data_IF_305140757063
#
_entry.id   IF_305140757063
#
_cell.length_a   1.000
_cell.length_b   1.000
_cell.length_c   1.000
_cell.angle_alpha   90.00
_cell.angle_beta   90.00
_cell.angle_gamma   90.00
#
_symmetry.space_group_name_H-M   'P 1'
#
loop_
_entity.id
_entity.type
_entity.pdbx_description
1 polymer ?
#
# COMPACT_ATOMS: atom_id res chain seq x y z
N UNK A 1 56.09 51.07 -44.67
CA UNK A 1 56.50 50.33 -43.89
C UNK A 1 55.45 50.14 -43.08
N UNK A 2 54.17 49.96 -42.73
CA UNK A 2 52.81 50.09 -41.88
C UNK A 2 52.90 48.69 -41.16
N UNK A 3 52.98 48.72 -39.92
CA UNK A 3 52.83 47.09 -38.94
C UNK A 3 51.74 47.23 -38.78
N UNK A 4 51.20 45.55 -39.20
CA UNK A 4 50.04 45.14 -39.32
C UNK A 4 49.48 44.63 -37.96
N UNK A 5 48.65 44.77 -37.44
CA UNK A 5 47.62 44.91 -36.31
C UNK A 5 47.48 43.52 -36.01
N UNK A 6 47.72 42.90 -34.30
CA UNK A 6 47.91 41.71 -33.88
C UNK A 6 46.49 41.53 -33.56
N UNK A 7 45.93 40.25 -34.38
CA UNK A 7 44.76 39.41 -34.20
C UNK A 7 44.31 38.90 -32.18
N UNK A 8 43.88 39.91 -31.49
CA UNK A 8 43.98 39.39 -30.15
C UNK A 8 42.04 37.94 -30.28
N UNK A 9 43.32 36.88 -29.56
CA UNK A 9 42.18 35.42 -29.39
C UNK A 9 41.36 35.95 -28.13
N UNK A 10 39.98 35.28 -28.53
CA UNK A 10 39.54 35.88 -27.28
C UNK A 10 39.28 34.82 -26.65
N UNK A 11 40.11 35.16 -25.37
CA UNK A 11 39.71 34.01 -23.90
C UNK A 11 38.90 33.31 -24.03
N UNK A 12 39.63 32.16 -24.29
CA UNK A 12 38.59 31.08 -23.82
C UNK A 12 38.59 30.82 -22.29
N UNK A 13 37.10 31.19 -21.71
CA UNK A 13 37.17 30.89 -19.83
C UNK A 13 37.50 29.70 -19.34
N UNK A 14 38.73 29.05 -18.95
CA UNK A 14 38.18 27.37 -18.48
C UNK A 14 36.71 26.96 -18.40
N UNK A 15 36.04 25.82 -18.66
CA UNK A 15 34.65 25.59 -18.19
C UNK A 15 34.95 25.32 -16.27
N UNK A 16 34.44 26.60 -16.23
CA UNK A 16 33.67 26.24 -14.29
C UNK A 16 33.07 24.85 -14.12
N UNK A 17 34.50 24.16 -13.80
CA UNK A 17 33.56 22.98 -12.88
C UNK A 17 32.45 22.74 -11.49
N UNK A 18 31.61 22.49 -12.15
CA UNK A 18 30.34 22.82 -11.20
C UNK A 18 31.05 21.72 -10.13
N UNK A 19 31.62 22.28 -9.10
CA UNK A 19 31.74 21.38 -7.78
C UNK A 19 30.70 20.79 -7.50
N UNK A 20 30.38 19.56 -7.64
CA UNK A 20 29.42 18.93 -7.05
C UNK A 20 29.72 18.50 -5.65
N UNK A 21 29.45 19.80 -4.73
CA UNK A 21 29.64 19.15 -3.26
C UNK A 21 28.48 19.65 -2.93
N UNK A 22 27.64 17.94 -3.28
CA UNK A 22 26.97 17.48 -2.26
C UNK A 22 27.62 16.22 -1.89
N UNK A 23 27.91 16.23 -0.63
CA UNK A 23 29.12 15.38 0.08
C UNK A 23 28.00 13.65 -0.03
N UNK A 24 28.48 13.17 -0.21
CA UNK A 24 28.92 11.11 -0.43
C UNK A 24 28.34 10.83 0.65
N UNK A 25 26.85 10.92 1.53
CA UNK A 25 26.43 10.33 2.32
C UNK A 25 26.00 9.08 1.57
N UNK A 26 26.69 8.27 0.56
CA UNK A 26 26.31 7.03 0.11
C UNK A 26 27.34 5.98 1.33
N UNK A 27 26.24 5.39 1.83
CA UNK A 27 26.54 4.11 2.98
C UNK A 27 26.72 3.38 1.71
N UNK A 28 27.73 2.81 1.10
CA UNK A 28 28.07 1.82 0.70
C UNK A 28 27.97 0.15 1.38
N UNK A 29 27.27 -0.38 1.38
CA UNK A 29 26.91 -1.32 1.93
C UNK A 29 28.09 -2.24 1.71
N UNK A 30 28.20 -3.10 0.47
CA UNK A 30 29.12 -3.45 -0.14
C UNK A 30 29.75 -3.45 -0.91
N UNK A 31 31.07 -4.29 -1.25
CA UNK A 31 31.91 -3.69 -2.87
C UNK A 31 31.06 -3.62 -4.16
N UNK A 32 30.06 -4.50 -4.04
CA UNK A 32 29.51 -4.25 -4.99
C UNK A 32 27.92 -3.57 -4.95
N UNK A 33 28.06 -2.48 -4.13
CA UNK A 33 26.55 -1.94 -3.71
C UNK A 33 27.13 -0.44 -4.87
N UNK A 34 26.16 -0.17 -5.85
CA UNK A 34 26.26 0.71 -7.14
C UNK A 34 24.79 1.46 -6.01
N UNK A 35 24.37 1.30 -5.42
CA UNK A 35 23.27 2.50 -4.87
C UNK A 35 23.48 3.60 -4.42
N UNK A 36 22.72 4.68 -5.02
CA UNK A 36 22.59 6.21 -5.01
C UNK A 36 21.91 6.87 -3.91
N UNK A 37 21.18 6.15 -3.13
CA UNK A 37 20.24 6.78 -2.21
C UNK A 37 20.46 6.04 -0.41
N UNK A 38 20.55 6.92 0.57
CA UNK A 38 20.92 6.60 1.84
C UNK A 38 20.33 5.15 1.61
N UNK A 39 20.97 4.45 3.04
CA UNK A 39 20.64 3.04 3.07
C UNK A 39 19.50 3.00 3.97
N UNK A 40 19.15 3.85 4.91
CA UNK A 40 17.50 4.34 5.48
C UNK A 40 16.66 3.99 4.42
N UNK A 41 16.07 5.28 3.20
CA UNK A 41 15.51 5.39 2.14
C UNK A 41 15.43 4.14 1.14
N UNK A 42 16.58 3.74 1.09
CA UNK A 42 16.41 2.00 0.80
C UNK A 42 15.51 1.22 1.12
N UNK A 43 16.01 1.01 2.67
CA UNK A 43 15.25 0.09 3.37
C UNK A 43 13.85 0.96 3.32
N UNK A 44 13.32 1.89 3.22
CA UNK A 44 12.08 2.28 3.10
C UNK A 44 11.59 2.05 1.60
N UNK A 45 12.20 1.76 0.79
CA UNK A 45 11.74 1.17 -0.75
C UNK A 45 11.70 -0.21 -0.31
N UNK A 46 12.34 -1.17 0.23
CA UNK A 46 12.26 -2.03 0.55
C UNK A 46 10.89 -2.62 0.98
N UNK A 47 10.99 -2.17 1.92
CA UNK A 47 9.59 -2.25 3.26
C UNK A 47 8.49 -1.75 2.32
N UNK A 48 8.18 -0.66 1.44
CA UNK A 48 7.06 -0.57 0.74
C UNK A 48 7.07 -1.67 -0.39
N UNK A 49 7.59 -2.35 -0.76
CA UNK A 49 7.48 -2.99 -2.17
C UNK A 49 6.96 -4.58 -1.33
N UNK A 50 8.01 -4.68 -0.21
CA UNK A 50 7.83 -5.90 0.30
C UNK A 50 6.28 -5.87 0.91
N UNK A 51 5.75 -4.81 1.45
CA UNK A 51 4.24 -4.97 1.60
C UNK A 51 4.15 -5.43 3.11
N UNK A 52 2.85 -5.53 3.58
CA UNK A 52 1.80 -4.62 2.77
C UNK A 52 1.99 -3.21 2.93
N UNK A 53 2.14 -2.55 4.14
CA UNK A 53 2.45 -1.31 3.89
C UNK A 53 3.69 -0.48 5.45
N UNK A 54 3.97 0.17 5.34
CA UNK A 54 4.88 0.98 6.05
C UNK A 54 4.15 2.04 7.46
N UNK A 55 3.92 1.98 8.52
CA UNK A 55 3.18 2.25 9.34
C UNK A 55 3.84 3.17 10.68
N UNK A 56 3.98 4.47 11.22
CA UNK A 56 4.55 5.00 12.25
C UNK A 56 4.94 3.94 13.36
N UNK A 57 3.69 3.89 14.02
CA UNK A 57 3.61 2.32 14.77
C UNK A 57 4.54 1.30 14.92
N UNK A 58 4.52 0.92 13.39
CA UNK A 58 5.12 -0.44 13.31
C UNK A 58 7.05 -0.12 12.59
N UNK A 59 6.99 0.75 12.24
CA UNK A 59 8.38 1.30 11.86
C UNK A 59 8.62 2.41 11.91
N UNK A 60 9.22 2.75 13.85
CA UNK A 60 9.41 3.90 13.79
C UNK A 60 10.48 4.43 13.23
N UNK A 61 11.65 3.64 12.90
CA UNK A 61 12.66 4.43 12.50
C UNK A 61 12.97 4.46 10.77
N UNK A 62 11.42 4.14 9.89
CA UNK A 62 11.60 4.49 8.47
C UNK A 62 10.81 5.10 8.31
N UNK A 63 9.47 5.60 9.22
CA UNK A 63 8.44 6.52 9.05
C UNK A 63 9.22 7.61 8.98
N UNK A 64 10.05 8.53 9.60
CA UNK A 64 10.38 9.68 9.90
C UNK A 64 11.38 9.61 8.51
N UNK A 65 12.18 9.20 8.06
CA UNK A 65 12.72 8.66 6.50
C UNK A 65 11.40 9.06 5.61
N UNK A 66 10.99 8.45 5.73
CA UNK A 66 9.81 8.41 4.36
C UNK A 66 9.06 9.53 4.41
N UNK A 67 8.63 10.16 5.38
CA UNK A 67 8.06 12.25 5.20
C UNK A 67 8.92 12.74 4.51
N UNK A 68 10.24 12.22 5.26
CA UNK A 68 11.60 13.81 4.56
C UNK A 68 11.88 13.56 2.96
N UNK A 69 12.01 12.22 3.37
CA UNK A 69 12.40 11.53 1.56
C UNK A 69 10.82 11.57 0.60
N UNK A 70 9.32 11.80 0.73
CA UNK A 70 8.32 11.20 -0.18
C UNK A 70 8.40 11.30 -1.19
N UNK A 71 8.80 12.19 -1.78
CA UNK A 71 8.97 12.73 -3.22
C UNK A 71 9.83 11.90 -3.97
N UNK A 72 11.05 11.85 -3.21
CA UNK A 72 12.27 11.16 -3.78
C UNK A 72 11.84 9.17 -3.95
N UNK A 73 10.84 9.39 -3.12
CA UNK A 73 10.50 7.68 -2.76
C UNK A 73 9.53 7.38 -3.94
N UNK A 74 8.89 8.60 -4.09
CA UNK A 74 7.57 9.06 -5.36
C UNK A 74 8.07 8.52 -6.51
N UNK A 75 9.62 9.32 -6.80
CA UNK A 75 10.47 8.84 -7.86
C UNK A 75 10.36 7.70 -8.29
N UNK A 76 11.13 7.06 -7.19
CA UNK A 76 11.94 5.94 -7.48
C UNK A 76 10.78 4.44 -7.80
N UNK A 77 9.57 5.10 -6.73
CA UNK A 77 8.52 3.64 -7.14
C UNK A 77 7.90 4.35 -8.70
N UNK A 78 7.50 5.52 -9.27
CA UNK A 78 7.43 6.00 -10.74
C UNK A 78 8.04 4.93 -11.79
N UNK A 79 9.51 4.90 -11.19
CA UNK A 79 10.07 4.37 -12.07
C UNK A 79 9.92 2.84 -12.48
N UNK A 80 9.16 2.35 -11.27
CA UNK A 80 8.70 0.84 -11.35
C UNK A 80 7.46 0.68 -11.70
N UNK A 81 6.62 1.63 -11.85
CA UNK A 81 5.09 2.16 -12.57
C UNK A 81 4.56 1.67 -10.78
N UNK A 82 5.00 2.28 -10.26
CA UNK A 82 4.26 1.86 -8.76
C UNK A 82 4.13 3.43 -7.97
N UNK A 83 2.70 3.41 -7.16
CA UNK A 83 2.33 4.72 -7.14
C UNK A 83 2.74 4.79 -5.46
N UNK A 84 2.84 5.87 -4.75
CA UNK A 84 2.71 5.77 -3.48
C UNK A 84 1.57 6.43 -2.49
N UNK A 85 0.63 5.77 -1.79
CA UNK A 85 -0.26 6.34 -1.16
C UNK A 85 0.38 7.11 0.22
N UNK A 86 0.21 7.55 0.83
CA UNK A 86 0.99 8.12 1.92
C UNK A 86 -0.24 9.29 3.05
N UNK A 87 -0.81 8.88 3.83
CA UNK A 87 -1.78 9.25 4.97
C UNK A 87 -1.11 9.95 6.37
N UNK A 88 -0.17 10.83 6.18
CA UNK A 88 0.84 11.05 6.96
C UNK A 88 -0.51 11.14 8.89
N UNK A 89 -1.75 11.63 8.56
CA UNK A 89 -2.42 11.62 9.55
C UNK A 89 -2.70 10.38 10.11
N UNK A 90 -3.34 9.42 9.36
CA UNK A 90 -3.39 7.88 10.29
C UNK A 90 -1.83 7.32 10.07
N UNK A 91 -0.95 8.27 9.79
CA UNK A 91 0.72 7.42 9.69
C UNK A 91 1.00 6.01 9.19
N UNK A 92 -0.15 6.07 7.82
CA UNK A 92 0.54 4.82 7.21
C UNK A 92 0.87 5.48 5.69
N UNK A 93 1.51 4.24 5.34
CA UNK A 93 2.20 4.41 3.47
C UNK A 93 2.25 2.93 2.87
N UNK A 94 1.90 3.02 1.55
CA UNK A 94 1.76 1.59 0.81
C UNK A 94 1.91 2.09 -0.66
N UNK A 95 2.41 1.35 -1.06
CA UNK A 95 2.32 1.12 -2.85
C UNK A 95 1.22 -0.29 -3.48
N UNK A 96 1.04 0.98 -4.37
CA UNK A 96 -0.27 0.35 -5.61
C UNK A 96 0.01 0.82 -7.08
N UNK A 97 -0.05 -0.69 -7.94
CA UNK A 97 0.30 -0.42 -9.19
C UNK A 97 -0.22 0.61 -9.60
N UNK A 98 0.25 1.38 -10.57
CA UNK A 98 -0.13 2.45 -11.46
C UNK A 98 -0.99 1.97 -12.34
N UNK A 99 -2.19 2.72 -12.45
CA UNK A 99 -3.68 1.82 -13.82
C UNK A 99 -4.00 3.50 -14.13
N UNK A 100 -3.64 3.10 -16.04
CA UNK A 100 -4.09 3.85 -16.69
C UNK A 100 -5.27 3.20 -17.67
N UNK A 101 -6.23 3.71 -18.44
CA UNK A 101 -7.54 2.91 -19.38
C UNK A 101 -6.66 2.51 -20.52
N UNK A 102 -5.73 3.61 -21.15
CA UNK A 102 -5.59 3.42 -22.60
C UNK A 102 -3.57 2.95 -22.26
N UNK A 103 -3.26 2.15 -21.50
CA UNK A 103 -1.97 1.93 -21.21
C UNK A 103 -2.20 0.72 -20.43
N UNK A 104 -1.31 -0.27 -21.21
CA UNK A 104 -0.69 -1.83 -20.60
C UNK A 104 0.69 -1.65 -19.44
N UNK A 105 0.48 -1.34 -18.83
CA UNK A 105 1.51 -1.26 -17.17
C UNK A 105 2.05 -2.86 -16.83
N UNK A 106 3.52 -2.82 -17.29
CA UNK A 106 3.95 -3.89 -16.24
C UNK A 106 3.39 -4.16 -14.81
N UNK A 107 2.78 -5.40 -14.68
CA UNK A 107 2.81 -4.99 -13.04
C UNK A 107 3.57 -5.70 -12.50
N UNK A 108 4.34 -4.51 -11.17
CA UNK A 108 5.69 -4.94 -10.53
C UNK A 108 5.26 -5.53 -9.43
N UNK A 109 4.52 -5.88 -8.90
CA UNK A 109 4.26 -6.02 -7.50
C UNK A 109 2.93 -7.22 -7.43
N UNK A 110 3.27 -8.22 -6.60
CA UNK A 110 2.18 -9.48 -7.00
C UNK A 110 1.09 -9.06 -6.36
N UNK A 111 -0.20 -9.14 -6.94
CA UNK A 111 -1.65 -8.54 -5.79
C UNK A 111 -1.79 -10.14 -5.34
N UNK A 112 -2.49 -9.86 -3.82
CA UNK A 112 -3.23 -11.08 -3.55
C UNK A 112 -4.31 -11.09 -3.53
N UNK A 113 -4.66 -12.14 -4.82
CA UNK A 113 -6.30 -12.46 -4.78
C UNK A 113 -7.12 -12.56 -3.86
N UNK A 114 -8.14 -11.82 -3.63
CA UNK A 114 -9.12 -12.25 -2.16
C UNK A 114 -10.10 -13.51 -2.88
N UNK A 115 -10.10 -14.60 -1.76
CA UNK A 115 -11.54 -15.62 -1.67
C UNK A 115 -12.61 -14.83 -1.52
N UNK A 116 -14.33 -15.10 -1.89
CA UNK A 116 -15.27 -14.82 -1.21
C UNK A 116 -15.06 -14.52 0.32
N UNK A 117 -14.69 -15.11 1.08
CA UNK A 117 -14.76 -15.06 2.51
C UNK A 117 -13.88 -14.33 3.07
N UNK A 118 -12.72 -13.89 2.73
CA UNK A 118 -11.36 -12.96 2.35
C UNK A 118 -12.23 -11.59 2.29
N UNK A 119 -12.98 -11.16 1.12
CA UNK A 119 -13.71 -10.08 0.68
C UNK A 119 -15.38 -9.72 1.96
N UNK A 120 -15.54 -10.98 2.36
CA UNK A 120 -16.55 -10.50 3.39
C UNK A 120 -16.04 -9.95 4.03
N UNK A 121 -15.33 -10.95 4.91
CA UNK A 121 -14.31 -10.55 5.94
C UNK A 121 -13.59 -8.70 6.19
N UNK A 122 -12.95 -8.98 4.88
CA UNK A 122 -12.43 -7.19 4.83
C UNK A 122 -13.54 -6.08 4.75
N UNK A 123 -14.51 -6.52 4.12
CA UNK A 123 -15.51 -5.61 4.10
C UNK A 123 -16.46 -5.48 5.80
N UNK A 124 -16.24 -6.21 6.30
CA UNK A 124 -17.06 -6.43 7.99
C UNK A 124 -15.78 -5.48 8.70
N UNK A 125 -14.73 -5.67 8.78
CA UNK A 125 -13.62 -4.94 9.58
C UNK A 125 -13.52 -3.49 9.03
N UNK A 126 -13.38 -3.12 7.26
CA UNK A 126 -13.97 -1.65 7.04
C UNK A 126 -14.69 -1.28 7.64
N UNK A 127 -16.48 -1.74 7.88
CA UNK A 127 -17.33 -1.22 8.02
C UNK A 127 -17.36 -0.97 9.54
N UNK A 128 -16.50 -1.89 10.66
CA UNK A 128 -16.18 -1.63 11.97
C UNK A 128 -15.18 -0.29 12.24
N UNK A 129 -14.24 -0.19 11.15
CA UNK A 129 -13.27 0.94 11.43
C UNK A 129 -14.07 1.93 10.59
N UNK A 130 -14.88 2.50 9.87
CA UNK A 130 -16.07 3.39 9.75
C UNK A 130 -16.98 4.10 10.91
N UNK A 131 -17.53 2.47 11.65
CA UNK A 131 -18.16 3.18 12.61
C UNK A 131 -17.07 3.56 13.49
N UNK A 132 -16.30 3.32 14.08
CA UNK A 132 -15.20 3.48 15.05
C UNK A 132 -14.69 5.13 15.07
N UNK A 133 -15.12 6.13 16.02
CA UNK A 133 -14.95 7.38 15.86
C UNK A 133 -13.25 7.49 16.09
N UNK A 134 -12.51 7.57 15.53
CA UNK A 134 -10.72 7.93 15.80
C UNK A 134 -9.95 6.98 16.52
N UNK A 135 -10.75 6.07 18.00
CA UNK A 135 -10.13 4.81 17.98
C UNK A 135 -9.76 3.66 18.16
N UNK A 136 -8.73 2.82 18.13
CA UNK A 136 -8.47 1.81 17.94
C UNK A 136 -9.72 0.74 18.03
N UNK A 137 -9.52 0.36 16.69
CA UNK A 137 -10.67 -0.77 16.35
C UNK A 137 -10.47 -1.79 16.75
N UNK A 138 -11.46 -2.97 17.68
CA UNK A 138 -11.03 -4.09 18.21
C UNK A 138 -12.44 -4.68 17.85
N UNK A 139 -12.34 -6.29 17.07
CA UNK A 139 -13.11 -7.43 16.83
C UNK A 139 -12.78 -8.72 17.74
N UNK A 140 -14.17 -9.36 18.17
CA UNK A 140 -14.06 -10.43 18.76
C UNK A 140 -13.81 -11.46 17.42
N UNK A 141 -12.78 -12.97 17.70
CA UNK A 141 -13.10 -14.01 16.76
C UNK A 141 -14.34 -14.25 16.59
N UNK A 142 -15.25 -14.58 17.68
CA UNK A 142 -16.76 -14.82 17.26
C UNK A 142 -17.83 -13.82 16.87
N UNK A 143 -17.56 -12.52 17.08
CA UNK A 143 -18.11 -11.63 15.81
C UNK A 143 -17.78 -12.00 14.14
N UNK A 144 -16.34 -12.18 14.25
CA UNK A 144 -16.03 -12.50 12.87
C UNK A 144 -16.98 -13.79 12.25
N UNK A 145 -16.78 -15.34 12.91
CA UNK A 145 -17.20 -16.30 12.83
C UNK A 145 -18.98 -16.34 12.39
N UNK A 146 -19.46 -15.28 13.23
CA UNK A 146 -21.00 -15.02 13.46
C UNK A 146 -21.01 -14.12 11.92
N UNK A 147 -20.72 -13.17 11.36
CA UNK A 147 -20.43 -12.41 10.01
C UNK A 147 -20.39 -13.41 9.05
N UNK A 148 -19.18 -14.14 9.14
CA UNK A 148 -18.85 -15.17 7.76
C UNK A 148 -20.00 -15.82 7.46
N UNK A 149 -20.80 -16.33 8.57
CA UNK A 149 -21.35 -17.41 9.22
C UNK A 149 -23.00 -16.70 8.28
N UNK A 150 -23.22 -15.43 8.60
CA UNK A 150 -24.35 -15.11 7.38
C UNK A 150 -24.08 -15.31 5.72
N UNK A 151 -23.03 -15.36 5.22
CA UNK A 151 -22.64 -14.92 3.80
C UNK A 151 -22.86 -16.56 3.81
N UNK A 152 -22.82 -17.44 4.42
CA UNK A 152 -22.69 -19.36 4.11
C UNK A 152 -23.76 -19.47 3.16
N UNK A 153 -23.43 -19.59 2.06
CA UNK A 153 -24.13 -20.46 0.79
C UNK A 153 -25.83 -21.72 1.49
N UNK A 154 -26.57 -21.38 1.52
CA UNK A 154 -28.11 -22.12 2.20
C UNK A 154 -27.46 -24.02 1.87
N UNK A 155 -27.16 -24.10 0.52
CA UNK A 155 -26.65 -25.71 -0.08
C UNK A 155 -25.31 -26.17 0.86
N UNK A 156 -24.75 -25.26 1.44
CA UNK A 156 -23.03 -25.29 2.20
C UNK A 156 -22.89 -26.50 3.66
N UNK A 157 -23.47 -27.41 3.36
CA UNK A 157 -23.89 -28.42 4.99
C UNK A 157 -22.29 -28.76 5.41
N UNK A 158 -21.38 -28.18 4.48
CA UNK A 158 -20.08 -28.33 5.29
C UNK A 158 -19.70 -27.46 6.40
N UNK A 159 -19.76 -27.34 7.54
CA UNK A 159 -19.97 -26.55 8.89
C UNK A 159 -18.05 -26.54 8.92
N UNK A 160 -17.57 -27.51 8.86
CA UNK A 160 -16.46 -27.87 9.15
C UNK A 160 -15.23 -27.22 8.57
N UNK A 161 -15.70 -27.72 7.03
CA UNK A 161 -14.77 -26.84 5.87
C UNK A 161 -14.93 -25.19 5.88
N UNK A 162 -16.37 -24.72 6.30
CA UNK A 162 -16.66 -23.24 5.78
C UNK A 162 -15.49 -22.89 7.49
N UNK A 163 -15.39 -23.18 8.46
CA UNK A 163 -14.55 -22.42 9.77
C UNK A 163 -13.24 -22.78 9.07
N UNK A 164 -12.85 -23.54 8.26
CA UNK A 164 -11.04 -24.00 7.74
C UNK A 164 -10.91 -22.87 6.89
N UNK A 165 -12.02 -22.45 6.32
CA UNK A 165 -11.80 -21.20 5.29
C UNK A 165 -11.81 -19.95 6.01
N UNK A 166 -12.73 -19.40 6.86
CA UNK A 166 -12.99 -18.24 8.28
C UNK A 166 -11.32 -18.47 8.66
N UNK A 167 -10.88 -19.60 8.94
CA UNK A 167 -9.56 -19.85 9.74
C UNK A 167 -8.09 -19.38 8.80
N UNK A 168 -8.47 -19.81 7.59
CA UNK A 168 -7.31 -19.18 6.27
C UNK A 168 -7.61 -18.12 6.28
N UNK A 169 -8.38 -17.11 6.12
CA UNK A 169 -8.93 -15.74 5.65
C UNK A 169 -8.45 -14.82 7.08
N UNK A 170 -8.63 -15.19 8.35
CA UNK A 170 -7.94 -14.32 9.20
C UNK A 170 -6.79 -14.74 9.72
N UNK A 171 -5.92 -15.78 9.43
CA UNK A 171 -4.29 -16.14 9.02
C UNK A 171 -4.11 -15.20 7.76
N UNK A 172 -4.28 -14.88 7.04
CA UNK A 172 -3.97 -14.44 5.90
C UNK A 172 -4.06 -12.97 6.32
N UNK A 173 -5.29 -12.21 6.72
CA UNK A 173 -5.35 -10.89 7.08
C UNK A 173 -4.49 -10.86 8.35
N UNK A 174 -4.05 -11.20 9.14
CA UNK A 174 -2.75 -11.26 10.21
C UNK A 174 -1.36 -11.11 9.59
N UNK A 175 -1.57 -12.25 8.58
CA UNK A 175 0.37 -11.89 7.91
C UNK A 175 0.29 -10.74 7.18
N UNK A 176 -1.05 -10.23 6.68
CA UNK A 176 -1.01 -9.17 5.58
C UNK A 176 -1.10 -7.60 7.03
N UNK A 177 -1.00 -8.49 8.22
CA UNK A 177 -0.76 -7.26 9.45
C UNK A 177 -2.28 -5.99 9.54
N UNK A 178 -2.90 -6.50 8.90
CA UNK A 178 -4.71 -6.10 8.78
C UNK A 178 -5.28 -6.55 10.09
N UNK A 179 -4.89 -7.48 10.32
CA UNK A 179 -5.28 -7.66 12.44
C UNK A 179 -4.45 -8.30 12.50
N UNK A 180 -4.22 -7.63 14.15
CA UNK A 180 -3.19 -7.86 14.93
C UNK A 180 -4.09 -8.38 16.16
N UNK A 181 -3.13 -9.59 16.64
CA UNK A 181 -4.07 -10.34 17.94
C UNK A 181 -3.44 -9.57 19.35
N UNK A 182 -4.77 -9.38 19.92
CA UNK A 182 -3.97 -8.84 21.27
C UNK A 182 -3.64 -9.54 22.26
N UNK A 183 -3.34 -8.81 23.50
CA UNK A 183 -3.07 -9.88 24.67
C UNK A 183 -4.46 -10.79 25.19
N UNK A 184 -5.47 -10.23 24.84
CA UNK A 184 -6.78 -10.92 25.04
C UNK A 184 -7.63 -11.71 24.51
N UNK A 185 -6.69 -12.96 24.29
CA UNK A 185 -6.75 -14.23 23.68
C UNK A 185 -7.59 -14.06 21.95
N UNK A 186 -9.02 -13.99 21.94
CA UNK A 186 -9.68 -14.72 20.62
C UNK A 186 -9.99 -12.38 19.86
N UNK A 187 -9.22 -11.72 20.55
CA UNK A 187 -9.35 -10.39 20.10
C UNK A 187 -8.74 -10.55 19.00
N UNK A 188 -8.88 -9.03 18.03
CA UNK A 188 -7.61 -8.73 17.00
C UNK A 188 -8.19 -7.10 17.35
N UNK A 189 -6.97 -6.63 16.88
CA UNK A 189 -6.67 -5.22 16.36
C UNK A 189 -7.29 -4.85 15.05
N UNK A 190 -7.94 -3.88 14.80
CA UNK A 190 -7.81 -4.06 12.93
C UNK A 190 -7.16 -2.58 12.65
N UNK A 191 -6.39 -2.70 11.97
CA UNK A 191 -5.26 -1.68 11.33
C UNK A 191 -6.27 -1.10 10.59
N UNK A 192 -5.95 0.62 10.91
CA UNK A 192 -6.66 1.68 10.04
C UNK A 192 -6.32 1.48 8.55
N UNK A 193 -4.82 0.88 8.42
CA UNK A 193 -4.25 0.82 6.77
C UNK A 193 -5.57 0.21 5.53
N UNK A 194 -6.67 -0.80 6.59
CA UNK A 194 -7.86 -1.05 5.81
C UNK A 194 -8.46 -0.16 5.16
N UNK A 195 -8.97 1.01 5.81
CA UNK A 195 -9.34 1.97 5.21
C UNK A 195 -9.31 3.07 3.88
N UNK A 196 -7.47 2.86 3.78
CA UNK A 196 -7.04 3.63 2.31
C UNK A 196 -6.75 2.78 1.61
N UNK A 197 -6.50 1.37 1.68
CA UNK A 197 -6.20 0.06 0.68
C UNK A 197 -7.73 0.06 -0.09
N UNK A 198 -8.88 -0.19 0.84
CA UNK A 198 -10.61 -0.42 -0.12
C UNK A 198 -10.94 0.70 0.29
N UNK A 199 -10.21 1.74 -0.89
CA UNK A 199 -11.85 3.34 -0.81
C UNK A 199 -12.76 2.69 -1.32
N UNK A 200 -13.54 3.74 -1.69
CA UNK A 200 -14.99 3.76 -1.65
C UNK A 200 -15.37 2.83 -3.65
N UNK A 201 -14.57 3.31 -4.06
CA UNK A 201 -14.74 3.17 -5.77
C UNK A 201 -14.43 1.62 -5.54
N UNK A 202 -13.74 0.51 -4.41
CA UNK A 202 -12.74 -0.37 -4.86
C UNK A 202 -14.18 -1.19 -3.87
N UNK A 203 -14.77 -0.78 -2.95
CA UNK A 203 -15.71 -1.36 -1.87
C UNK A 203 -16.59 -1.53 -2.48
N UNK A 204 -17.23 -0.63 -3.69
CA UNK A 204 -18.67 -0.85 -4.54
C UNK A 204 -18.48 -1.45 -5.05
N UNK A 205 -17.18 -2.02 -6.08
CA UNK A 205 -16.94 -2.62 -6.91
C UNK A 205 -17.16 -4.10 -6.46
N UNK A 206 -16.27 -4.49 -5.41
CA UNK A 206 -16.24 -5.65 -4.44
C UNK A 206 -17.66 -6.38 -3.90
N UNK A 207 -18.46 -5.18 -3.90
CA UNK A 207 -19.67 -5.06 -2.87
C UNK A 207 -21.17 -5.95 -3.83
N UNK A 208 -20.28 -4.72 -5.46
CA UNK A 208 -21.95 -4.99 -5.96
C UNK A 208 -21.36 -7.06 -6.73
N UNK A 209 -20.01 -7.35 -6.95
CA UNK A 209 -19.63 -8.76 -7.24
C UNK A 209 -20.34 -10.09 -6.63
N UNK A 210 -19.97 -9.35 -5.10
CA UNK A 210 -20.18 -10.54 -3.97
C UNK A 210 -22.11 -10.57 -3.69
N UNK A 211 -22.73 -9.52 -4.15
CA UNK A 211 -24.59 -8.98 -4.38
C UNK A 211 -24.50 -10.19 -5.55
N UNK A 212 -23.85 -10.17 -6.35
CA UNK A 212 -23.97 -10.85 -7.88
C UNK A 212 -23.17 -12.64 -7.29
N UNK A 213 -22.68 -12.95 -6.80
CA UNK A 213 -22.13 -13.29 -6.86
C UNK A 213 -23.42 -14.85 -5.40
N UNK A 214 -24.09 -14.08 -4.34
CA UNK A 214 -24.91 -14.62 -3.66
C UNK A 214 -26.50 -14.91 -4.45
N UNK A 215 -26.25 -14.19 -5.62
CA UNK A 215 -27.74 -14.00 -6.34
C UNK A 215 -28.44 -13.64 -5.53
N UNK A 216 -28.58 -12.18 -5.47
CA UNK A 216 -29.31 -11.22 -5.32
C UNK A 216 -29.02 -10.17 -6.40
N UNK A 217 -30.28 -10.39 -7.06
CA UNK A 217 -30.44 -8.86 -8.32
C UNK A 217 -30.24 -7.34 -7.92
N UNK A 218 -29.17 -7.44 -8.80
CA UNK A 218 -28.76 -6.04 -9.00
C UNK A 218 -29.89 -5.07 -8.57
N UNK A 219 -29.70 -4.02 -7.44
CA UNK A 219 -30.92 -2.53 -7.17
C UNK A 219 -30.68 -1.45 -8.16
N UNK A 220 -32.00 -1.79 -9.26
CA UNK A 220 -32.22 -0.77 -10.44
C UNK A 220 -32.81 0.64 -9.59
N UNK A 221 -32.09 1.10 -8.71
CA UNK A 221 -33.20 1.90 -8.42
C UNK A 221 -32.47 3.01 -8.41
N UNK A 222 -31.84 4.03 -9.48
CA UNK A 222 -32.04 5.75 -9.82
C UNK A 222 -32.36 5.26 -11.27
N UNK A 223 -33.44 5.54 -12.08
CA UNK A 223 -33.59 6.29 -13.08
C UNK A 223 -34.99 6.90 -13.21
N UNK A 224 -35.47 7.57 -12.16
CA UNK A 224 -36.79 8.13 -12.99
C UNK A 224 -36.94 9.53 -12.16
N UNK A 225 -36.57 10.26 -13.07
CA UNK A 225 -37.15 11.58 -12.46
C UNK A 225 -36.33 13.07 -13.24
#
# INVERSE_FOLDING_TARGET
>A
MTPTPRRVHPDVLPPVALADTATDDRHILTAADRGRLPELTRRVLVSLLQGPYVARELHPNLWPVLVTNEDLIRERLGDLFLQLVSDQEAGVAFVRPMTDADVDLPRTIRSMPLTFVDTVLVLFLRERLLQGSGARVFVGRDEIDDHCAAFRAADDTNLALFGKRVNASVSKLKDASILRSTSEGDRYEVSPVLGLVFDADNVHAVAAELRRLAGEPADESHSES
#
